data_IF_298155592429
#
_entry.id   IF_298155592429
#
_cell.length_a   1.000
_cell.length_b   1.000
_cell.length_c   1.000
_cell.angle_alpha   90.00
_cell.angle_beta   90.00
_cell.angle_gamma   90.00
#
_symmetry.space_group_name_H-M   'P 1'
#
loop_
_entity.id
_entity.type
_entity.pdbx_description
1 polymer ?
#
# COMPACT_ATOMS: atom_id res chain seq x y z
N UNK A 1 34.50 38.98 -37.45
CA UNK A 1 33.90 39.22 -36.42
C UNK A 1 32.50 38.35 -36.40
N UNK A 2 32.87 37.01 -35.39
CA UNK A 2 31.79 36.55 -35.34
C UNK A 2 31.76 36.22 -33.45
N UNK A 3 30.91 36.42 -33.43
CA UNK A 3 30.49 35.90 -31.77
C UNK A 3 29.82 34.93 -32.09
N UNK A 4 30.50 33.88 -31.39
CA UNK A 4 29.91 32.63 -31.45
C UNK A 4 29.29 32.69 -29.92
N UNK A 5 28.05 32.84 -29.40
CA UNK A 5 26.92 32.71 -28.70
C UNK A 5 27.49 31.15 -28.56
N UNK A 6 28.11 30.33 -27.44
CA UNK A 6 27.92 29.25 -26.98
C UNK A 6 26.79 29.24 -25.56
N UNK A 7 26.17 28.88 -26.64
CA UNK A 7 24.47 28.91 -24.95
C UNK A 7 25.59 27.33 -24.33
N UNK A 8 25.93 27.74 -23.48
CA UNK A 8 25.78 26.74 -22.40
C UNK A 8 24.35 26.38 -21.63
N UNK A 9 23.75 25.28 -22.31
CA UNK A 9 22.26 24.54 -21.74
C UNK A 9 22.97 24.17 -20.24
N UNK A 10 23.02 24.72 -19.21
CA UNK A 10 22.78 24.30 -18.06
C UNK A 10 21.65 23.39 -17.86
N UNK A 11 22.17 22.31 -18.07
CA UNK A 11 20.72 20.88 -17.62
C UNK A 11 20.97 20.75 -16.24
N UNK A 12 20.37 21.96 -15.40
CA UNK A 12 20.40 21.44 -13.94
C UNK A 12 19.81 20.01 -14.13
N UNK A 13 20.80 19.00 -13.51
CA UNK A 13 20.67 17.43 -12.96
C UNK A 13 19.88 17.72 -11.44
N UNK A 14 18.77 17.90 -11.24
CA UNK A 14 17.66 17.53 -10.26
C UNK A 14 17.26 16.35 -9.88
N UNK A 15 18.25 15.47 -10.17
CA UNK A 15 17.35 13.96 -10.31
C UNK A 15 18.37 13.40 -9.28
N UNK A 16 19.16 13.51 -8.18
CA UNK A 16 19.04 13.68 -6.86
C UNK A 16 18.04 12.86 -5.88
N UNK A 17 17.16 13.24 -5.99
CA UNK A 17 15.92 12.91 -5.05
C UNK A 17 15.00 11.82 -5.97
N UNK A 18 15.29 10.60 -5.58
CA UNK A 18 14.69 9.69 -5.67
C UNK A 18 14.08 9.37 -6.98
N UNK A 19 14.67 8.32 -7.74
CA UNK A 19 14.82 7.43 -8.55
C UNK A 19 15.34 6.20 -8.04
N UNK A 20 14.11 6.04 -7.11
CA UNK A 20 14.02 4.68 -6.83
C UNK A 20 14.74 4.04 -7.92
N UNK A 21 15.22 3.06 -8.34
CA UNK A 21 15.36 2.41 -9.44
C UNK A 21 13.96 1.75 -9.89
N UNK A 22 13.25 1.48 -11.18
CA UNK A 22 12.19 0.92 -11.48
C UNK A 22 12.28 -0.78 -11.06
N UNK A 23 11.66 -1.37 -10.05
CA UNK A 23 11.99 -2.43 -10.00
C UNK A 23 11.95 -3.55 -11.35
N UNK A 24 12.75 -4.55 -11.39
CA UNK A 24 12.66 -5.20 -12.93
C UNK A 24 11.37 -6.31 -12.81
N UNK A 25 11.23 -6.69 -13.80
CA UNK A 25 9.54 -7.82 -13.90
C UNK A 25 9.66 -8.81 -13.14
N UNK A 26 11.15 -8.89 -12.90
CA UNK A 26 11.06 -10.19 -11.76
C UNK A 26 10.39 -9.78 -10.10
N UNK A 27 11.24 -8.62 -9.50
CA UNK A 27 10.70 -7.92 -8.55
C UNK A 27 9.36 -7.32 -8.53
N UNK A 28 8.81 -7.08 -9.79
CA UNK A 28 7.37 -6.58 -9.78
C UNK A 28 6.48 -8.22 -9.18
N UNK A 29 6.69 -8.91 -9.78
CA UNK A 29 6.30 -10.38 -9.75
C UNK A 29 5.89 -10.75 -7.91
N UNK A 30 7.27 -10.66 -7.06
CA UNK A 30 7.57 -11.07 -6.08
C UNK A 30 6.80 -9.80 -5.00
N UNK A 31 6.95 -8.88 -5.84
CA UNK A 31 6.39 -7.55 -4.68
C UNK A 31 4.69 -7.19 -4.95
N UNK A 32 3.67 -8.01 -6.46
CA UNK A 32 3.08 -8.66 -6.39
C UNK A 32 1.89 -9.70 -5.16
N UNK A 33 3.06 -10.74 -5.11
CA UNK A 33 2.73 -11.99 -4.70
C UNK A 33 3.00 -11.36 -3.15
N UNK A 34 3.90 -10.65 -2.52
CA UNK A 34 4.15 -9.95 -0.89
C UNK A 34 2.72 -9.03 -0.55
N UNK A 35 2.62 -8.63 -1.72
CA UNK A 35 0.97 -7.52 -1.93
C UNK A 35 0.15 -8.29 -1.53
N UNK A 36 -0.22 -9.62 -2.16
CA UNK A 36 -1.40 -10.39 -1.98
C UNK A 36 -1.95 -11.32 -0.76
N UNK A 37 -0.22 -11.74 -0.25
CA UNK A 37 -0.54 -12.11 0.55
C UNK A 37 -0.82 -11.60 2.50
N UNK A 38 -0.45 -10.13 2.03
CA UNK A 38 -0.48 -9.12 2.64
C UNK A 38 -1.94 -9.34 2.97
N UNK A 39 -2.39 -8.29 1.37
CA UNK A 39 -4.07 -8.46 1.96
C UNK A 39 -4.90 -9.47 1.94
N UNK A 40 -4.73 -10.49 2.02
CA UNK A 40 -5.27 -11.77 2.45
C UNK A 40 -5.41 -11.31 4.40
N UNK A 41 -3.72 -11.32 4.69
CA UNK A 41 -3.79 -11.09 6.21
C UNK A 41 -4.56 -9.90 6.50
N UNK A 42 -4.25 -9.13 6.23
CA UNK A 42 -5.21 -7.88 6.29
C UNK A 42 -6.90 -8.60 6.20
N UNK A 43 -7.25 -9.43 5.23
CA UNK A 43 -8.59 -9.23 5.21
C UNK A 43 -9.38 -10.35 6.66
N UNK A 44 -8.44 -10.78 7.15
CA UNK A 44 -8.65 -11.93 8.73
C UNK A 44 -8.96 -11.20 9.36
N UNK A 45 -8.56 -9.79 10.04
CA UNK A 45 -8.97 -8.99 10.32
C UNK A 45 -9.86 -7.67 10.59
N UNK A 46 -10.55 -8.09 9.43
CA UNK A 46 -11.88 -7.56 8.92
C UNK A 46 -13.37 -7.49 9.60
N UNK A 47 -13.02 -8.39 10.75
CA UNK A 47 -14.50 -8.73 11.82
C UNK A 47 -13.83 -7.76 13.03
N UNK A 48 -12.87 -7.39 12.81
CA UNK A 48 -12.36 -6.43 14.19
C UNK A 48 -12.82 -5.18 14.60
N UNK A 49 -13.96 -4.58 13.47
CA UNK A 49 -13.82 -3.31 13.72
C UNK A 49 -14.57 -2.66 14.82
N UNK A 50 -13.54 -1.21 15.14
CA UNK A 50 -13.78 -0.45 16.26
C UNK A 50 -14.89 -0.31 16.52
N UNK A 51 -15.02 -0.86 18.45
CA UNK A 51 -16.42 -0.67 18.61
C UNK A 51 -17.24 0.78 18.64
N UNK A 52 -16.55 1.89 19.03
CA UNK A 52 -16.75 3.20 18.43
C UNK A 52 -17.09 3.79 17.32
N UNK A 53 -16.54 3.19 16.38
CA UNK A 53 -16.82 3.45 15.31
C UNK A 53 -17.85 2.65 14.22
N UNK A 54 -18.05 1.76 15.29
CA UNK A 54 -19.55 0.95 14.66
C UNK A 54 -20.62 1.69 15.22
N UNK A 55 -20.60 1.74 16.66
CA UNK A 55 -21.86 2.86 16.84
C UNK A 55 -21.87 4.07 16.86
N UNK A 56 -20.86 4.96 16.41
CA UNK A 56 -21.27 6.10 15.25
C UNK A 56 -21.26 5.77 14.15
N UNK A 57 -20.70 5.20 13.11
CA UNK A 57 -21.66 4.70 12.22
C UNK A 57 -20.47 5.05 11.11
N UNK A 58 -19.16 4.99 11.70
CA UNK A 58 -17.81 5.40 10.62
C UNK A 58 -17.63 4.57 9.75
N UNK A 59 -17.73 5.02 8.16
CA UNK A 59 -17.21 4.00 7.33
C UNK A 59 -16.01 4.94 6.63
N UNK A 60 -15.34 4.47 5.70
CA UNK A 60 -14.71 4.75 4.93
C UNK A 60 -13.12 3.75 4.41
N UNK A 61 -13.08 4.32 3.64
CA UNK A 61 -11.42 3.64 2.68
C UNK A 61 -10.23 4.49 3.58
N UNK A 62 -9.25 3.70 4.10
CA UNK A 62 -7.64 4.18 4.40
C UNK A 62 -6.96 3.16 3.22
N UNK A 63 -5.73 4.28 2.87
CA UNK A 63 -4.38 3.34 1.59
C UNK A 63 -3.66 3.62 3.19
N UNK A 64 -2.81 2.45 3.36
CA UNK A 64 -1.75 2.68 3.59
C UNK A 64 -0.36 2.38 2.62
N UNK A 65 0.48 3.03 2.77
CA UNK A 65 1.93 1.88 2.27
C UNK A 65 3.01 1.92 3.15
N UNK A 66 3.01 0.62 2.67
CA UNK A 66 4.22 -0.07 3.56
C UNK A 66 5.79 -0.24 2.43
N UNK A 67 5.96 0.57 2.96
CA UNK A 67 7.78 1.04 3.18
C UNK A 67 9.00 -0.13 3.19
N UNK A 68 9.62 -1.44 2.76
CA UNK A 68 10.25 -2.31 2.74
C UNK A 68 11.81 -1.56 2.67
N UNK A 69 12.85 -1.43 3.46
CA UNK A 69 14.01 -1.18 3.19
C UNK A 69 15.17 -2.35 2.77
N UNK A 70 16.38 -2.42 2.27
CA UNK A 70 16.89 -3.17 1.72
C UNK A 70 17.52 -4.40 2.81
N UNK A 71 17.30 -4.16 4.35
CA UNK A 71 17.41 -4.96 5.62
C UNK A 71 16.43 -5.27 5.63
N UNK A 72 15.48 -4.77 5.48
CA UNK A 72 13.82 -5.92 5.39
C UNK A 72 13.09 -5.25 6.57
N UNK A 73 13.64 -4.05 6.73
CA UNK A 73 12.66 -3.52 8.43
C UNK A 73 11.79 -2.94 7.24
N UNK A 74 10.49 -2.65 8.02
CA UNK A 74 9.28 -2.71 7.40
C UNK A 74 8.60 -1.30 8.08
N UNK A 75 8.11 -0.39 7.31
CA UNK A 75 7.36 1.19 7.74
C UNK A 75 6.25 1.28 7.18
N UNK A 76 5.25 1.13 7.71
CA UNK A 76 3.87 1.18 7.93
C UNK A 76 3.05 2.72 8.25
N UNK A 77 3.16 3.64 6.59
CA UNK A 77 2.44 5.29 6.78
C UNK A 77 1.16 5.22 5.84
N UNK A 78 0.30 5.92 6.73
CA UNK A 78 -1.20 6.14 5.99
C UNK A 78 -1.18 7.39 4.89
N UNK A 79 -1.21 6.65 3.82
CA UNK A 79 -1.47 7.28 2.28
C UNK A 79 -2.75 7.88 2.15
N UNK A 80 -3.75 7.58 2.76
CA UNK A 80 -4.91 7.94 2.58
C UNK A 80 -5.53 7.88 3.85
N UNK A 81 -6.29 8.80 4.02
CA UNK A 81 -7.34 8.77 5.16
C UNK A 81 -8.11 8.42 5.30
N UNK A 82 -9.29 7.14 5.87
CA UNK A 82 -10.55 7.47 5.66
C UNK A 82 -11.38 8.46 5.77
N UNK A 83 -10.76 9.42 6.69
CA UNK A 83 -11.37 10.81 6.79
C UNK A 83 -12.21 10.26 8.17
N UNK A 84 -11.72 9.52 9.45
CA UNK A 84 -11.78 9.13 10.56
C UNK A 84 -10.65 8.80 11.30
N UNK A 85 -9.92 9.49 12.51
CA UNK A 85 -8.93 8.64 13.03
C UNK A 85 -8.96 7.27 13.24
N UNK A 86 -10.46 7.33 14.05
CA UNK A 86 -10.85 5.72 14.50
C UNK A 86 -10.29 4.71 13.28
N UNK A 87 -10.63 4.93 12.19
CA UNK A 87 -10.25 4.10 11.57
C UNK A 87 -9.03 3.92 10.57
N UNK A 88 -8.33 4.76 10.86
CA UNK A 88 -7.06 5.52 10.00
C UNK A 88 -6.25 4.57 11.14
N UNK A 89 -6.22 4.51 12.55
CA UNK A 89 -5.27 3.95 13.86
C UNK A 89 -6.12 2.57 13.60
N UNK A 90 -6.76 1.95 13.22
CA UNK A 90 -6.77 0.64 13.39
C UNK A 90 -6.52 0.15 11.47
N UNK A 91 -6.37 0.78 10.76
CA UNK A 91 -5.66 0.45 9.45
C UNK A 91 -4.16 0.37 10.05
N UNK A 92 -3.51 1.31 10.42
CA UNK A 92 -2.32 1.12 10.33
C UNK A 92 -1.59 0.03 11.46
N UNK A 93 -2.68 -0.14 12.45
CA UNK A 93 -1.95 -1.57 13.48
C UNK A 93 -2.38 -2.62 12.44
N UNK A 94 -3.37 -2.79 12.04
CA UNK A 94 -3.77 -3.82 11.72
C UNK A 94 -2.65 -4.22 10.07
N UNK A 95 -2.27 -3.35 9.33
CA UNK A 95 -1.05 -3.72 8.24
C UNK A 95 0.40 -3.72 8.88
N UNK A 96 0.90 -2.83 10.15
CA UNK A 96 2.13 -3.34 10.70
C UNK A 96 1.87 -4.63 10.89
N UNK A 97 1.03 -5.07 11.87
CA UNK A 97 0.83 -6.76 12.68
C UNK A 97 0.86 -7.63 11.15
N UNK A 98 -0.12 -7.33 10.21
CA UNK A 98 -0.02 -8.19 9.14
C UNK A 98 1.85 -8.35 8.43
N UNK A 99 2.20 -7.06 8.33
CA UNK A 99 3.12 -6.61 7.66
C UNK A 99 4.66 -7.42 8.14
N UNK A 100 4.30 -7.54 9.78
CA UNK A 100 4.89 -8.36 10.60
C UNK A 100 5.12 -10.35 10.43
N UNK A 101 3.77 -10.57 10.02
CA UNK A 101 3.94 -11.95 10.01
C UNK A 101 3.87 -12.41 8.47
N UNK A 102 4.23 -11.59 7.34
CA UNK A 102 4.25 -12.08 6.13
C UNK A 102 5.69 -12.43 5.72
N UNK A 103 6.18 -13.62 5.46
CA UNK A 103 7.28 -13.81 5.37
C UNK A 103 7.95 -12.47 3.75
N UNK A 104 9.13 -12.26 3.61
CA UNK A 104 9.84 -11.98 2.50
C UNK A 104 10.21 -12.79 1.29
N UNK A 105 9.53 -12.16 0.07
CA UNK A 105 10.04 -13.66 -0.86
C UNK A 105 11.26 -13.21 -1.05
N UNK A 106 11.96 -14.16 -1.38
CA UNK A 106 13.68 -14.55 -1.25
C UNK A 106 13.94 -13.64 -2.38
N UNK A 107 13.60 -13.23 -3.28
CA UNK A 107 13.72 -12.19 -4.67
C UNK A 107 13.40 -11.11 -4.44
N UNK A 108 13.29 -10.52 -3.43
CA UNK A 108 13.31 -9.06 -2.74
C UNK A 108 14.11 -9.00 -1.24
N UNK A 109 15.03 -9.89 -1.05
CA UNK A 109 16.01 -9.83 0.10
C UNK A 109 16.80 -8.56 -0.84
N UNK A 110 17.63 -8.11 -0.05
CA UNK A 110 18.33 -6.90 -0.06
C UNK A 110 17.94 -5.82 -0.94
N UNK A 111 16.12 -5.92 -1.24
CA UNK A 111 15.98 -4.60 -2.41
C UNK A 111 14.90 -4.32 -1.68
N UNK A 112 15.13 -2.66 -1.55
CA UNK A 112 14.09 -1.74 -1.12
C UNK A 112 12.77 -1.56 -2.11
N UNK A 113 11.56 -1.76 -1.60
CA UNK A 113 10.37 -1.43 -2.29
C UNK A 113 9.35 -0.77 -1.41
N UNK A 114 8.26 -0.31 -2.25
CA UNK A 114 6.87 -0.21 -1.16
C UNK A 114 5.80 -0.70 -2.10
N UNK A 115 4.70 -0.92 -1.13
CA UNK A 115 3.33 -1.36 -1.75
C UNK A 115 2.04 -0.75 -0.64
N UNK A 116 0.83 -0.76 -1.65
CA UNK A 116 0.21 0.39 -0.60
C UNK A 116 -1.06 -1.00 -0.98
N UNK A 117 -1.57 -0.83 0.50
CA UNK A 117 -2.85 -1.68 0.92
C UNK A 117 -3.89 -0.72 1.09
N UNK A 118 -5.46 -1.15 0.71
CA UNK A 118 -6.33 -0.56 0.45
C UNK A 118 -6.84 -1.07 1.60
N UNK A 119 -7.82 -0.88 2.51
CA UNK A 119 -8.50 -0.90 3.71
C UNK A 119 -9.88 -0.66 3.54
N UNK A 120 -10.92 -1.44 2.93
CA UNK A 120 -12.40 -0.83 3.35
C UNK A 120 -13.19 -1.11 4.37
N UNK A 121 -13.45 0.04 5.38
CA UNK A 121 -14.45 -0.21 6.50
C UNK A 121 -15.81 0.32 5.95
N UNK A 122 -16.45 -0.61 5.97
CA UNK A 122 -18.41 -1.50 5.72
C UNK A 122 -18.75 -1.92 6.97
N UNK A 123 -19.88 -1.14 7.26
CA UNK A 123 -21.08 -1.65 8.43
C UNK A 123 -21.60 -2.85 7.48
N UNK A 124 -22.02 -2.48 6.01
CA UNK A 124 -22.81 -3.52 5.50
C UNK A 124 -21.59 -4.58 4.72
N UNK A 125 -22.10 -5.90 4.96
CA UNK A 125 -21.07 -6.42 3.67
C UNK A 125 -21.58 -5.62 2.33
N UNK A 126 -20.69 -5.68 1.15
CA UNK A 126 -20.87 -5.68 0.15
C UNK A 126 -22.03 -7.15 -0.34
N UNK A 127 -23.34 -6.87 -0.56
CA UNK A 127 -23.85 -7.36 -1.17
C UNK A 127 -23.27 -8.28 -1.94
N UNK A 128 -23.38 -9.73 -1.82
CA UNK A 128 -22.75 -10.29 -2.97
C UNK A 128 -23.89 -10.29 -3.95
N UNK A 129 -23.88 -9.84 -5.18
CA UNK A 129 -25.02 -10.05 -6.29
C UNK A 129 -24.38 -11.74 -6.41
N UNK A 130 -25.15 -12.15 -5.68
CA UNK A 130 -25.69 -13.71 -5.79
C UNK A 130 -26.75 -13.68 -7.70
N UNK A 131 -25.66 -13.90 -8.15
CA UNK A 131 -26.36 -14.64 -9.86
C UNK A 131 -27.75 -15.35 -9.06
N UNK A 132 -28.63 -14.55 -9.67
CA UNK A 132 -29.68 -15.21 -9.60
C UNK A 132 -29.63 -16.42 -10.48
N UNK A 133 -29.39 -17.65 -9.55
CA UNK A 133 -29.43 -19.29 -10.61
C UNK A 133 -30.76 -18.91 -10.97
N UNK A 134 -30.97 -18.68 -11.90
CA UNK A 134 -32.28 -18.97 -12.84
C UNK A 134 -32.60 -20.79 -12.54
N UNK A 135 -32.81 -20.91 -11.46
CA UNK A 135 -33.71 -22.16 -11.53
C UNK A 135 -34.90 -22.33 -11.97
N UNK A 136 -35.13 -22.78 -12.96
CA UNK A 136 -36.82 -23.02 -13.38
C UNK A 136 -37.41 -24.20 -12.10
#
# INVERSE_FOLDING_TARGET
MRAVLLAASLVLACDAWGQAAEPDASHRADIAKFRSRLAVDVQRFRGQYPPAARQQGLEGTAVVLVAVDAEGRRNCTLRRSSGHQILDEKALAVVRYAASNVPMPDGLRGIAFSTEIRLQFALKPPVKLQKASHVR
#
